data_IF_917348647159
#
_entry.id   IF_917348647159
#
_cell.length_a   1.000
_cell.length_b   1.000
_cell.length_c   1.000
_cell.angle_alpha   90.00
_cell.angle_beta   90.00
_cell.angle_gamma   90.00
#
_symmetry.space_group_name_H-M   'P 1'
#
loop_
_entity.id
_entity.type
_entity.pdbx_description
1 polymer ?
#
# COMPACT_ATOMS: atom_id res chain seq x y z
N UNK A 1 2.92 13.34 11.49
CA UNK A 1 1.65 12.10 11.33
C UNK A 1 2.33 12.02 9.66
N UNK A 2 2.09 10.82 9.18
CA UNK A 2 1.49 10.76 8.21
C UNK A 2 0.93 9.49 8.03
N UNK A 3 -0.08 9.52 9.07
CA UNK A 3 -1.82 8.97 8.69
C UNK A 3 -2.00 10.17 7.43
N UNK A 4 -2.32 10.11 6.36
CA UNK A 4 -2.58 10.59 5.35
C UNK A 4 -4.02 10.96 5.40
N UNK A 5 -4.32 12.13 6.56
CA UNK A 5 -5.36 12.56 6.63
C UNK A 5 -6.49 12.70 5.32
N UNK A 6 -7.60 11.96 5.55
CA UNK A 6 -8.19 11.53 4.37
C UNK A 6 -8.94 13.25 3.60
N UNK A 7 -8.70 14.06 4.21
CA UNK A 7 -8.79 15.40 3.44
C UNK A 7 -7.45 16.33 2.95
N UNK A 8 -7.01 15.63 2.49
CA UNK A 8 -5.76 15.89 1.38
C UNK A 8 -6.70 15.81 0.05
N UNK A 9 -6.11 16.79 -0.91
CA UNK A 9 -6.69 16.95 -2.46
C UNK A 9 -5.62 15.95 -2.87
N UNK A 10 -5.99 14.94 -4.24
CA UNK A 10 -5.23 14.00 -4.29
C UNK A 10 -5.63 13.90 -5.71
N UNK A 11 -4.48 13.79 -6.88
CA UNK A 11 -4.52 13.70 -8.01
C UNK A 11 -3.91 12.11 -8.27
N UNK A 12 -5.57 11.49 -9.01
CA UNK A 12 -4.87 9.98 -9.63
C UNK A 12 -4.27 9.85 -10.59
N UNK A 13 -3.25 9.54 -10.78
CA UNK A 13 -2.78 9.54 -12.12
C UNK A 13 -2.61 7.67 -12.70
N UNK A 14 -3.00 7.58 -13.65
CA UNK A 14 -2.88 6.16 -14.29
C UNK A 14 -1.80 6.40 -15.65
N UNK A 15 -1.21 5.52 -16.25
CA UNK A 15 -0.37 5.33 -17.57
C UNK A 15 1.10 4.81 -17.19
N UNK A 16 1.53 4.52 -18.56
CA UNK A 16 3.08 4.47 -17.99
C UNK A 16 3.93 5.05 -18.11
N UNK A 17 3.68 6.59 -17.95
CA UNK A 17 4.39 7.68 -17.44
C UNK A 17 4.15 7.70 -15.58
N UNK A 18 3.10 7.92 -15.50
CA UNK A 18 2.48 7.67 -14.13
C UNK A 18 3.95 6.34 -13.38
N UNK A 19 3.46 5.46 -13.79
CA UNK A 19 4.50 4.31 -12.99
C UNK A 19 5.37 4.42 -13.82
N UNK A 20 6.29 5.12 -14.55
CA UNK A 20 7.79 5.27 -14.29
C UNK A 20 8.10 5.99 -13.64
N UNK A 21 7.42 7.38 -13.43
CA UNK A 21 7.36 8.34 -11.88
C UNK A 21 7.72 7.95 -10.95
N UNK A 22 6.70 7.06 -10.67
CA UNK A 22 6.45 6.76 -9.39
C UNK A 22 7.67 5.49 -9.09
N UNK A 23 8.01 4.72 -10.04
CA UNK A 23 9.32 4.01 -9.94
C UNK A 23 10.24 4.31 -9.76
N UNK A 24 10.45 5.43 -10.40
CA UNK A 24 11.32 6.64 -10.11
C UNK A 24 11.88 7.27 -8.27
N UNK A 25 10.64 7.71 -8.17
CA UNK A 25 10.49 8.18 -6.77
C UNK A 25 10.51 7.09 -5.60
N UNK A 26 10.28 5.48 -5.84
CA UNK A 26 10.05 4.17 -4.99
C UNK A 26 11.38 4.35 -5.29
N UNK A 27 12.08 4.14 -6.13
CA UNK A 27 13.47 3.75 -6.11
C UNK A 27 14.41 4.38 -5.37
N UNK A 28 14.28 6.09 -5.56
CA UNK A 28 15.54 7.01 -5.07
C UNK A 28 14.94 7.14 -3.75
N UNK A 29 13.41 6.87 -3.00
CA UNK A 29 13.44 6.96 -1.60
C UNK A 29 13.94 5.71 -0.77
N UNK A 30 14.01 4.59 -1.54
CA UNK A 30 13.98 3.28 -0.58
C UNK A 30 13.22 2.65 -0.29
N UNK A 31 11.74 3.18 -0.90
CA UNK A 31 10.49 3.11 -0.51
C UNK A 31 10.08 1.59 0.04
N UNK A 32 9.97 0.58 1.49
CA UNK A 32 9.91 -1.16 1.83
C UNK A 32 8.75 -1.46 0.47
N UNK A 33 8.35 -1.34 -0.52
CA UNK A 33 7.59 -1.82 -1.48
C UNK A 33 7.96 -1.98 -2.81
N UNK A 34 7.43 -2.86 -3.03
CA UNK A 34 7.92 -3.60 -4.74
C UNK A 34 6.73 -3.57 -5.72
N UNK A 35 5.58 -2.79 -5.41
CA UNK A 35 4.53 -2.50 -6.13
C UNK A 35 4.08 -0.81 -6.18
N UNK A 36 3.99 -0.26 -7.33
CA UNK A 36 4.00 1.32 -7.35
C UNK A 36 2.26 1.83 -7.10
N UNK A 37 1.02 0.09 -7.18
CA UNK A 37 -0.54 1.19 -7.06
C UNK A 37 -0.52 1.38 -5.68
N UNK A 38 -1.02 2.45 -5.74
CA UNK A 38 -1.69 3.26 -4.76
C UNK A 38 -0.11 4.16 -3.79
N UNK A 39 1.12 4.37 -4.96
CA UNK A 39 2.02 5.07 -4.38
C UNK A 39 1.54 6.73 -4.41
N UNK A 40 2.25 7.33 -3.34
CA UNK A 40 1.86 8.48 -3.07
C UNK A 40 3.56 9.48 -3.54
N UNK A 41 2.97 10.42 -4.02
CA UNK A 41 3.78 11.34 -4.86
C UNK A 41 3.84 12.61 -4.50
N UNK A 42 4.03 13.53 -3.06
CA UNK A 42 3.87 14.70 -3.06
C UNK A 42 4.20 15.75 -3.95
N UNK A 43 2.91 16.89 -4.23
CA UNK A 43 2.91 17.68 -5.29
C UNK A 43 4.88 18.39 -5.22
N UNK A 44 5.53 18.59 -3.83
CA UNK A 44 6.31 19.42 -4.31
C UNK A 44 7.75 18.50 -4.96
N UNK A 45 7.41 16.66 -4.18
CA UNK A 45 8.44 16.34 -5.22
C UNK A 45 8.34 16.10 -6.59
N UNK A 46 6.86 15.69 -6.79
CA UNK A 46 6.41 16.06 -8.46
C UNK A 46 6.88 16.83 -9.26
N UNK A 47 6.85 18.01 -8.86
CA UNK A 47 7.46 19.52 -9.52
C UNK A 47 9.09 19.40 -9.40
N UNK A 48 9.65 18.66 -8.46
CA UNK A 48 11.26 18.84 -8.80
C UNK A 48 11.59 17.48 -9.52
N UNK A 49 10.80 16.17 -9.65
CA UNK A 49 10.39 15.41 -11.21
C UNK A 49 10.47 16.02 -12.23
N UNK A 50 9.24 16.80 -12.74
CA UNK A 50 8.45 17.63 -13.32
C UNK A 50 10.63 18.25 -14.34
N UNK A 51 10.71 19.12 -12.98
CA UNK A 51 11.80 19.86 -13.26
C UNK A 51 13.10 19.46 -13.92
N UNK A 52 13.73 18.47 -13.31
CA UNK A 52 14.60 17.24 -13.68
C UNK A 52 14.35 16.44 -14.70
N UNK A 53 13.00 16.19 -14.69
CA UNK A 53 13.24 14.86 -16.37
C UNK A 53 13.31 16.04 -17.40
N UNK A 54 13.12 17.57 -17.45
CA UNK A 54 12.98 18.07 -18.72
C UNK A 54 14.25 18.42 -18.92
N UNK A 55 15.62 18.84 -17.85
CA UNK A 55 16.08 19.37 -18.37
C UNK A 55 17.41 18.38 -18.62
N UNK A 56 16.80 16.87 -18.82
CA UNK A 56 17.83 16.06 -18.98
C UNK A 56 17.48 15.51 -20.47
N UNK A 57 18.60 14.75 -21.21
CA UNK A 57 18.60 14.17 -22.85
C UNK A 57 17.47 12.85 -22.51
N UNK A 58 16.94 12.44 -23.27
CA UNK A 58 16.75 10.95 -23.09
C UNK A 58 17.74 9.48 -22.87
N UNK A 59 18.92 9.46 -23.01
CA UNK A 59 19.66 8.87 -22.86
C UNK A 59 20.00 8.93 -21.21
N UNK A 60 19.99 10.38 -20.84
CA UNK A 60 20.34 10.94 -19.04
C UNK A 60 18.87 10.51 -18.54
N UNK A 61 17.56 10.73 -18.83
CA UNK A 61 16.40 9.81 -18.47
C UNK A 61 16.53 8.03 -18.61
N UNK A 62 16.90 7.70 -19.50
CA UNK A 62 17.10 6.39 -19.60
C UNK A 62 17.88 6.18 -18.23
N UNK A 63 18.76 6.68 -18.06
CA UNK A 63 19.96 6.27 -17.25
C UNK A 63 19.19 6.08 -15.59
N UNK A 64 18.55 6.93 -15.87
CA UNK A 64 17.36 6.98 -14.01
C UNK A 64 16.86 6.09 -13.31
N UNK A 65 16.73 5.04 -12.38
CA UNK A 65 16.32 4.08 -12.10
C UNK A 65 15.08 4.09 -12.02
N UNK A 66 14.35 3.29 -12.65
CA UNK A 66 12.96 2.61 -13.22
C UNK A 66 12.86 3.18 -14.14
N UNK A 67 13.04 4.11 -15.09
CA UNK A 67 12.81 4.47 -16.49
C UNK A 67 13.32 3.48 -17.35
N UNK A 68 12.32 2.83 -18.48
CA UNK A 68 13.21 2.06 -19.64
C UNK A 68 13.35 3.21 -20.59
N UNK A 69 14.26 2.99 -21.83
CA UNK A 69 14.66 3.68 -23.38
C UNK A 69 13.80 4.40 -23.86
N UNK A 70 12.12 3.74 -23.96
CA UNK A 70 10.86 4.01 -24.49
C UNK A 70 10.26 5.11 -23.67
N UNK A 71 10.60 4.84 -22.26
CA UNK A 71 9.64 5.89 -21.60
C UNK A 71 10.77 7.00 -21.42
N UNK A 72 11.91 7.24 -21.30
CA UNK A 72 13.09 8.41 -21.75
C UNK A 72 12.13 9.66 -22.36
N UNK A 73 11.80 9.09 -23.99
CA UNK A 73 11.20 9.72 -24.96
C UNK A 73 9.91 10.48 -24.32
N UNK A 74 9.06 10.14 -23.65
CA UNK A 74 7.66 10.95 -22.97
C UNK A 74 7.86 11.42 -21.97
N UNK A 75 8.31 10.69 -21.13
CA UNK A 75 8.17 10.75 -19.49
C UNK A 75 8.37 12.65 -19.17
N UNK A 76 9.37 13.36 -19.83
CA UNK A 76 9.50 14.91 -19.60
C UNK A 76 8.11 15.63 -19.59
N UNK A 77 7.63 15.98 -20.89
CA UNK A 77 6.46 16.16 -21.69
C UNK A 77 5.63 15.77 -20.92
N UNK A 78 5.33 14.34 -20.07
CA UNK A 78 3.82 13.95 -19.56
C UNK A 78 4.11 15.26 -17.92
N UNK A 79 5.50 14.51 -17.43
CA UNK A 79 5.94 15.11 -16.19
C UNK A 79 5.40 17.01 -15.97
N UNK A 80 5.42 17.89 -16.83
CA UNK A 80 4.84 18.73 -17.13
C UNK A 80 3.65 18.93 -17.46
N UNK A 81 2.69 18.11 -18.28
CA UNK A 81 1.24 18.18 -18.14
C UNK A 81 0.60 18.26 -16.83
N UNK A 82 1.18 16.87 -16.22
CA UNK A 82 0.76 16.13 -15.14
C UNK A 82 0.92 17.55 -13.62
N UNK A 83 2.22 17.86 -13.77
CA UNK A 83 2.35 19.29 -12.93
C UNK A 83 1.50 20.21 -12.68
N UNK A 84 1.50 20.87 -13.99
CA UNK A 84 0.36 21.99 -13.99
C UNK A 84 -1.04 21.42 -13.70
N UNK A 85 -1.57 19.96 -14.11
CA UNK A 85 -3.03 19.38 -13.31
C UNK A 85 -2.66 19.53 -11.79
N UNK A 86 -1.87 19.42 -11.38
CA UNK A 86 -1.45 19.33 -9.63
C UNK A 86 -1.59 20.42 -9.02
N UNK A 87 -0.98 21.78 -10.09
CA UNK A 87 -1.21 22.87 -9.45
C UNK A 87 -2.25 23.41 -9.66
N UNK A 88 -2.89 23.22 -11.09
CA UNK A 88 -4.45 23.53 -11.35
C UNK A 88 -5.58 22.72 -10.29
N UNK A 89 -5.58 21.60 -9.77
CA UNK A 89 -6.75 21.33 -9.09
C UNK A 89 -6.27 21.20 -7.43
N UNK A 90 -5.01 22.03 -6.89
CA UNK A 90 -4.23 22.12 -5.71
C UNK A 90 -4.16 20.62 -5.31
N UNK A 91 -3.15 19.68 -6.02
CA UNK A 91 -3.14 18.62 -5.59
C UNK A 91 -1.39 18.59 -4.24
N UNK A 92 -2.21 17.98 -3.39
CA UNK A 92 -1.14 17.95 -2.34
C UNK A 92 -0.17 16.82 -2.72
N UNK A 93 -0.92 15.69 -2.92
CA UNK A 93 -0.25 14.46 -3.51
C UNK A 93 -0.49 13.81 -5.04
N UNK A 94 0.26 13.32 -5.87
CA UNK A 94 0.03 12.77 -6.75
C UNK A 94 -0.43 10.75 -6.52
N UNK A 95 -1.21 10.50 -6.53
CA UNK A 95 -1.21 8.89 -6.20
C UNK A 95 -1.15 7.93 -7.48
N UNK A 96 0.03 6.90 -7.79
CA UNK A 96 -0.34 6.64 -8.90
C UNK A 96 -1.30 5.24 -9.12
N UNK A 97 -1.91 5.12 -10.23
CA UNK A 97 -3.02 3.67 -10.50
C UNK A 97 -2.07 2.80 -11.56
N UNK A 98 -1.96 1.66 -10.99
CA UNK A 98 -1.51 0.46 -11.38
C UNK A 98 -2.63 -0.29 -12.55
N UNK A 99 -3.71 0.40 -12.55
CA UNK A 99 -5.10 0.00 -13.38
C UNK A 99 -5.15 1.17 -14.47
N UNK A 100 -6.42 1.01 -15.36
CA UNK A 100 -6.65 1.98 -16.19
C UNK A 100 -8.21 1.65 -17.04
N UNK A 101 -7.87 2.13 -18.33
CA UNK A 101 -9.24 1.82 -18.78
C UNK A 101 -9.54 0.65 -19.09
N UNK A 102 -8.57 -0.66 -19.34
CA UNK A 102 -8.97 -2.50 -19.04
C UNK A 102 -9.82 -2.60 -18.06
N UNK A 103 -9.61 -1.78 -16.70
CA UNK A 103 -10.10 -2.62 -15.37
C UNK A 103 -11.05 -1.69 -14.92
N UNK A 104 -11.34 -0.66 -15.83
CA UNK A 104 -12.70 0.01 -15.34
C UNK A 104 -13.63 -0.50 -16.30
N UNK A 105 -13.66 -1.14 -17.37
CA UNK A 105 -14.22 -1.74 -18.48
C UNK A 105 -15.16 -2.98 -17.80
N UNK A 106 -13.82 -4.06 -17.09
CA UNK A 106 -13.85 -4.83 -16.25
C UNK A 106 -14.81 -4.76 -14.91
N UNK A 107 -14.18 -4.22 -14.23
CA UNK A 107 -15.43 -3.45 -13.09
C UNK A 107 -16.50 -2.75 -13.03
N UNK A 108 -17.00 -2.01 -14.36
CA UNK A 108 -18.25 -1.09 -14.85
C UNK A 108 -19.25 -1.28 -13.77
N UNK A 109 -19.80 -2.15 -13.50
CA UNK A 109 -20.82 -2.52 -12.85
C UNK A 109 -20.77 -3.12 -11.33
N UNK A 110 -19.32 -3.16 -10.84
CA UNK A 110 -18.81 -3.80 -10.27
C UNK A 110 -18.46 -3.16 -8.64
N UNK A 111 -19.73 -2.86 -7.69
CA UNK A 111 -19.01 -2.08 -6.03
C UNK A 111 -18.24 -2.76 -5.32
N UNK A 112 -16.88 -2.71 -5.67
CA UNK A 112 -15.51 -3.28 -5.01
C UNK A 112 -14.80 -2.17 -3.76
N UNK A 113 -15.22 -2.92 -2.40
CA UNK A 113 -14.75 -1.83 -1.76
C UNK A 113 -13.76 -2.54 -0.86
N UNK A 114 -12.99 -2.49 -0.10
CA UNK A 114 -11.90 -2.98 0.77
C UNK A 114 -12.37 -4.15 1.36
N UNK A 115 -13.40 -4.66 1.77
CA UNK A 115 -13.63 -5.49 2.41
C UNK A 115 -13.70 -6.89 1.64
N UNK A 116 -14.40 -6.46 0.46
CA UNK A 116 -14.47 -7.39 -0.72
C UNK A 116 -12.70 -7.39 -0.92
N UNK A 117 -12.26 -6.82 -1.29
CA UNK A 117 -10.44 -7.39 -1.58
C UNK A 117 -10.16 -8.18 -0.26
N UNK A 118 -10.20 -7.83 0.84
CA UNK A 118 -10.08 -9.55 2.34
C UNK A 118 -10.34 -10.27 1.42
N UNK A 119 -11.76 -10.59 1.84
CA UNK A 119 -12.74 -11.72 1.53
C UNK A 119 -11.99 -12.47 0.06
N UNK A 120 -11.63 -11.62 -1.11
CA UNK A 120 -10.96 -12.10 -2.34
C UNK A 120 -9.58 -13.06 -1.92
N UNK A 121 -8.79 -12.33 -0.87
CA UNK A 121 -7.94 -12.76 -0.36
C UNK A 121 -7.79 -13.87 0.48
N UNK A 122 -9.01 -14.30 1.19
CA UNK A 122 -9.45 -15.44 1.87
C UNK A 122 -9.95 -16.83 1.06
N UNK A 123 -10.79 -15.97 -0.26
CA UNK A 123 -10.93 -16.87 -1.05
C UNK A 123 -9.98 -17.68 -2.19
N UNK A 124 -9.25 -16.79 -2.13
CA UNK A 124 -7.86 -16.87 -3.04
C UNK A 124 -7.09 -18.20 -2.47
N UNK A 125 -7.23 -18.23 -1.20
CA UNK A 125 -6.46 -19.24 0.19
C UNK A 125 -7.27 -20.53 0.46
N UNK A 126 -8.70 -20.00 -0.08
CA UNK A 126 -9.66 -21.54 -0.11
C UNK A 126 -10.53 -21.37 1.73
N UNK A 127 -10.28 -20.30 2.25
CA UNK A 127 -10.43 -20.30 3.52
C UNK A 127 -11.78 -19.15 3.80
N UNK A 128 -12.73 -19.85 4.64
CA UNK A 128 -14.01 -18.60 4.68
C UNK A 128 -13.33 -17.52 5.42
N UNK A 129 -13.97 -16.54 4.97
CA UNK A 129 -13.30 -15.04 5.49
C UNK A 129 -13.52 -15.11 7.67
N UNK A 130 -12.12 -15.05 7.88
CA UNK A 130 -12.33 -14.83 9.38
C UNK A 130 -12.87 -13.09 10.14
N UNK A 131 -14.22 -12.97 9.56
CA UNK A 131 -14.50 -11.87 10.12
C UNK A 131 -14.86 -11.76 11.55
N UNK A 132 -15.22 -12.74 12.10
CA UNK A 132 -15.18 -13.04 13.28
C UNK A 132 -13.92 -12.53 14.41
N UNK A 133 -12.70 -12.64 14.10
CA UNK A 133 -11.40 -12.57 14.56
C UNK A 133 -11.14 -11.16 14.23
N UNK A 134 -11.73 -10.73 13.39
CA UNK A 134 -11.21 -9.08 12.50
C UNK A 134 -12.73 -8.19 13.64
N UNK A 135 -13.53 -8.27 14.00
CA UNK A 135 -14.27 -7.55 14.45
C UNK A 135 -13.88 -7.54 15.99
N UNK A 136 -13.53 -8.56 16.47
CA UNK A 136 -13.09 -8.77 17.92
C UNK A 136 -11.94 -7.63 17.65
N UNK A 137 -11.08 -7.97 17.25
CA UNK A 137 -9.79 -7.25 16.79
C UNK A 137 -9.89 -5.50 17.15
N UNK A 138 -10.73 -5.31 16.01
CA UNK A 138 -11.77 -4.21 15.60
C UNK A 138 -12.42 -3.23 16.98
N UNK A 139 -12.94 -3.98 17.49
CA UNK A 139 -13.73 -3.90 19.00
C UNK A 139 -12.65 -3.50 20.02
N UNK A 140 -11.55 -4.06 20.18
CA UNK A 140 -10.58 -4.09 21.24
C UNK A 140 -9.55 -2.72 20.99
N UNK A 141 -8.95 -2.54 19.46
CA UNK A 141 -7.93 -1.83 18.92
C UNK A 141 -8.91 -0.16 19.06
N UNK A 142 -10.09 0.05 18.44
CA UNK A 142 -11.00 0.87 18.34
C UNK A 142 -10.27 1.87 17.70
N UNK A 143 -10.85 3.21 17.63
CA UNK A 143 -10.53 4.45 16.54
C UNK A 143 -10.06 4.25 15.06
N UNK A 144 -9.48 5.07 14.67
CA UNK A 144 -8.62 5.06 13.34
C UNK A 144 -7.83 4.21 12.63
N UNK A 145 -7.43 3.23 13.72
CA UNK A 145 -6.58 2.23 13.49
C UNK A 145 -7.00 0.85 13.20
N UNK A 146 -8.67 0.51 13.86
CA UNK A 146 -9.16 -0.37 13.98
C UNK A 146 -9.34 -1.18 12.62
N UNK A 147 -9.58 -0.55 11.99
CA UNK A 147 -9.49 -1.54 10.33
C UNK A 147 -8.56 -1.82 10.14
N UNK A 148 -7.08 -0.96 10.26
CA UNK A 148 -5.92 -1.99 9.85
C UNK A 148 -5.24 -2.94 11.07
N UNK A 149 -5.67 -3.01 12.06
CA UNK A 149 -5.19 -3.84 12.60
C UNK A 149 -6.31 -4.91 12.83
N UNK A 150 -7.10 -4.61 12.34
CA UNK A 150 -8.41 -5.79 12.33
C UNK A 150 -7.93 -6.46 10.51
N UNK A 151 -7.63 -5.97 10.02
CA UNK A 151 -7.32 -6.15 8.84
C UNK A 151 -5.90 -7.11 8.87
N UNK A 152 -5.22 -6.39 9.54
CA UNK A 152 -3.59 -7.51 9.55
C UNK A 152 -4.48 -9.15 10.72
N UNK A 153 -5.17 -8.80 11.70
CA UNK A 153 -5.58 -10.39 11.90
C UNK A 153 -6.46 -11.49 11.24
N UNK A 154 -7.12 -10.45 10.34
CA UNK A 154 -7.81 -11.10 9.10
C UNK A 154 -6.93 -11.85 8.31
N UNK A 155 -5.81 -11.26 7.69
CA UNK A 155 -4.91 -11.87 6.76
C UNK A 155 -4.29 -12.80 7.14
N UNK A 156 -3.31 -12.91 8.38
CA UNK A 156 -2.72 -13.50 9.62
C UNK A 156 -3.73 -15.23 9.56
N UNK A 157 -4.87 -14.83 10.00
CA UNK A 157 -5.85 -16.18 10.09
C UNK A 157 -6.21 -16.84 9.10
N UNK A 158 -6.36 -16.26 7.85
CA UNK A 158 -6.06 -16.79 6.65
C UNK A 158 -4.97 -17.49 6.30
N UNK A 159 -3.84 -16.88 6.78
CA UNK A 159 -2.70 -17.50 6.16
C UNK A 159 -2.12 -18.90 7.20
N UNK A 160 -2.63 -18.52 8.56
CA UNK A 160 -2.46 -19.61 9.37
C UNK A 160 -3.50 -20.57 9.14
N UNK A 161 -4.26 -20.63 8.91
CA UNK A 161 -5.44 -21.42 8.50
C UNK A 161 -5.11 -22.72 7.10
N UNK A 162 -4.68 -21.61 5.91
CA UNK A 162 -3.92 -22.15 5.26
C UNK A 162 -2.49 -23.02 5.28
N UNK A 163 -2.29 -23.42 6.29
CA UNK A 163 -1.29 -24.06 6.41
C UNK A 163 0.49 -23.45 6.35
N UNK A 164 0.39 -21.96 6.35
CA UNK A 164 1.94 -21.18 6.32
C UNK A 164 2.02 -21.47 8.06
N UNK A 165 3.54 -22.28 7.73
CA UNK A 165 4.67 -22.67 8.92
C UNK A 165 4.70 -21.13 9.60
N UNK A 166 5.29 -20.27 8.78
CA UNK A 166 5.45 -18.86 9.48
C UNK A 166 4.72 -17.70 8.43
N UNK A 167 3.41 -17.42 8.67
CA UNK A 167 2.19 -16.77 8.46
C UNK A 167 2.65 -15.72 8.50
N UNK A 168 3.36 -15.07 10.06
CA UNK A 168 3.62 -13.73 9.92
C UNK A 168 4.60 -13.08 8.85
N UNK A 169 5.42 -14.05 8.37
CA UNK A 169 6.50 -13.72 7.62
C UNK A 169 5.68 -13.70 6.57
N UNK A 170 4.96 -14.39 5.84
CA UNK A 170 4.32 -14.67 4.87
C UNK A 170 3.38 -13.59 4.62
N UNK A 171 2.59 -13.10 5.71
CA UNK A 171 1.77 -11.82 5.45
C UNK A 171 2.75 -10.80 5.30
N UNK A 172 3.92 -10.34 6.14
CA UNK A 172 5.00 -9.10 5.40
C UNK A 172 4.52 -9.45 3.74
N UNK A 173 5.58 -10.76 3.64
CA UNK A 173 5.99 -10.64 2.22
C UNK A 173 5.13 -10.46 1.02
N UNK A 174 3.47 -10.97 1.23
CA UNK A 174 2.78 -10.83 0.22
C UNK A 174 2.21 -9.48 0.07
N UNK A 175 1.71 -8.94 1.50
CA UNK A 175 1.40 -7.37 1.53
C UNK A 175 2.42 -6.40 0.87
N UNK A 176 3.76 -6.61 0.62
CA UNK A 176 4.87 -5.81 0.47
C UNK A 176 5.03 -5.58 -0.89
N UNK A 177 4.57 -6.70 -1.98
CA UNK A 177 3.73 -7.08 -3.49
C UNK A 177 2.60 -7.12 -3.72
N UNK A 178 1.78 -6.78 -2.57
CA UNK A 178 0.16 -7.13 -3.33
C UNK A 178 -0.30 -5.65 -3.77
N UNK A 179 -0.69 -5.59 -4.91
CA UNK A 179 -1.53 -4.96 -5.64
C UNK A 179 -3.32 -5.18 -5.62
N UNK A 180 -3.70 -4.30 -4.39
CA UNK A 180 -5.54 -4.58 -4.46
C UNK A 180 -5.75 -3.09 -4.16
N UNK A 181 -6.99 -2.81 -5.17
CA UNK A 181 -7.17 -1.74 -5.07
C UNK A 181 -7.75 -1.18 -3.64
N UNK A 182 -8.36 0.30 -3.35
CA UNK A 182 -8.42 0.92 -2.42
C UNK A 182 -8.17 0.94 -1.12
N UNK A 183 -6.32 0.05 -1.41
CA UNK A 183 -5.74 0.90 -0.28
C UNK A 183 -4.16 1.16 -1.37
N UNK A 184 -3.62 2.36 -0.20
CA UNK A 184 -2.28 3.11 -0.77
C UNK A 184 -1.20 1.82 -0.13
N UNK A 185 -0.36 2.18 -1.19
CA UNK A 185 1.08 1.28 -0.55
C UNK A 185 1.33 1.12 0.78
N UNK A 186 1.12 2.66 1.66
CA UNK A 186 1.33 3.30 3.50
C UNK A 186 0.38 2.48 3.47
N UNK A 187 -0.65 2.20 3.78
CA UNK A 187 -1.76 1.38 4.37
C UNK A 187 -1.26 -0.65 4.26
N UNK A 188 -0.74 -0.93 3.11
CA UNK A 188 -0.48 -2.13 2.65
C UNK A 188 0.62 -2.29 3.69
N UNK A 189 1.79 -1.19 3.60
CA UNK A 189 3.06 -1.07 4.37
C UNK A 189 2.38 -1.65 6.09
N UNK A 190 1.74 -0.71 6.29
CA UNK A 190 1.19 -0.69 8.23
C UNK A 190 0.25 -2.30 7.99
N UNK A 191 -0.70 -2.57 7.29
CA UNK A 191 -0.69 -3.75 7.82
C UNK A 191 -0.02 -4.99 7.76
N UNK A 192 1.04 -4.36 6.60
CA UNK A 192 1.80 -5.41 7.01
C UNK A 192 3.10 -5.55 7.81
N UNK A 193 3.39 -4.71 8.76
CA UNK A 193 4.31 -4.41 9.23
C UNK A 193 3.46 -4.47 11.18
N UNK A 194 2.47 -4.58 10.86
CA UNK A 194 1.42 -5.27 12.23
C UNK A 194 1.45 -6.79 12.03
N UNK A 195 1.25 -7.29 10.93
CA UNK A 195 1.69 -8.28 10.86
C UNK A 195 2.84 -9.28 11.03
N UNK A 196 4.17 -8.56 10.95
CA UNK A 196 5.03 -8.76 11.48
C UNK A 196 5.46 -8.63 12.49
N UNK A 197 5.38 -7.50 13.59
CA UNK A 197 5.30 -6.97 14.82
C UNK A 197 4.58 -8.17 15.60
N UNK A 198 3.67 -8.43 15.20
CA UNK A 198 2.84 -10.22 15.82
C UNK A 198 4.10 -11.05 16.39
N UNK A 199 5.17 -11.23 15.73
CA UNK A 199 6.03 -12.21 15.73
C UNK A 199 7.11 -11.95 16.71
N UNK A 200 7.98 -10.39 16.34
CA UNK A 200 8.64 -9.98 17.35
C UNK A 200 9.53 -8.50 17.14
N UNK A 201 10.36 -7.87 16.86
CA UNK A 201 10.68 -6.31 16.96
C UNK A 201 10.98 -6.11 15.71
N UNK A 202 10.36 -5.28 14.81
CA UNK A 202 10.78 -4.66 13.79
C UNK A 202 11.57 -3.69 13.74
N UNK A 203 12.26 -3.73 12.39
CA UNK A 203 13.40 -2.64 12.50
C UNK A 203 12.94 -1.13 12.45
N UNK A 204 13.34 -0.11 13.12
CA UNK A 204 13.16 1.45 13.39
C UNK A 204 13.14 2.19 12.09
N UNK A 205 14.06 1.82 11.30
CA UNK A 205 13.92 2.65 10.05
C UNK A 205 12.15 2.41 9.03
N UNK A 206 12.20 1.16 9.03
CA UNK A 206 10.53 0.55 8.62
C UNK A 206 9.51 2.17 9.31
N UNK A 207 9.28 1.71 10.60
CA UNK A 207 8.51 3.04 11.08
C UNK A 207 8.56 4.19 10.92
N UNK A 208 9.56 4.68 10.66
CA UNK A 208 9.77 6.05 10.08
C UNK A 208 9.11 6.23 9.05
N UNK A 209 9.00 5.22 7.54
CA UNK A 209 8.52 5.50 6.52
C UNK A 209 6.99 6.17 6.71
N UNK A 210 6.46 5.30 7.71
CA UNK A 210 4.61 5.88 8.00
C UNK A 210 4.79 7.07 9.05
N UNK A 211 5.73 7.29 9.50
CA UNK A 211 5.56 8.32 10.75
C UNK A 211 4.91 7.56 12.09
N UNK A 212 4.92 6.36 12.22
CA UNK A 212 4.73 5.99 13.50
C UNK A 212 5.12 5.33 14.26
N UNK A 213 4.87 5.53 15.52
CA UNK A 213 6.27 4.84 16.93
C UNK A 213 6.14 3.18 16.78
N UNK A 214 7.35 2.80 16.94
CA UNK A 214 8.07 1.37 16.54
C UNK A 214 6.90 0.66 17.64
N UNK A 215 6.83 1.55 19.05
CA UNK A 215 5.80 0.96 20.47
C UNK A 215 4.63 0.52 19.97
N UNK A 216 4.06 1.32 19.28
CA UNK A 216 2.76 1.22 18.84
C UNK A 216 2.48 -0.23 17.78
N UNK A 217 3.42 0.10 16.81
CA UNK A 217 2.99 -1.17 15.85
C UNK A 217 3.39 -2.23 17.15
N UNK A 218 4.11 -2.38 17.80
CA UNK A 218 4.76 -3.75 18.80
C UNK A 218 3.43 -3.90 19.78
N UNK A 219 2.53 -2.95 20.15
CA UNK A 219 0.89 -2.84 21.23
C UNK A 219 0.15 -3.39 20.10
N UNK A 220 -0.27 -3.03 19.05
CA UNK A 220 -1.07 -3.97 18.43
C UNK A 220 -0.42 -5.78 17.50
N UNK A 221 0.74 -5.20 17.45
CA UNK A 221 1.14 -6.97 17.18
C UNK A 221 0.68 -8.04 18.58
N UNK A 222 1.06 -7.49 19.35
CA UNK A 222 0.70 -8.16 20.60
C UNK A 222 -1.18 -8.06 21.23
N UNK A 223 -1.70 -7.62 20.69
CA UNK A 223 -3.05 -7.71 20.61
C UNK A 223 -3.19 -9.03 19.88
N UNK A 224 -3.13 -8.72 18.32
CA UNK A 224 -3.22 -9.82 17.21
C UNK A 224 -2.60 -11.24 18.04
N UNK A 225 -1.51 -11.52 18.61
CA UNK A 225 -1.08 -12.42 18.91
C UNK A 225 -1.77 -13.07 20.03
N UNK A 226 -2.27 -12.09 21.01
CA UNK A 226 -2.74 -12.46 21.89
C UNK A 226 -3.92 -13.43 22.28
N UNK A 227 -5.35 -11.98 20.54
CA UNK A 227 -6.15 -13.30 20.59
C UNK A 227 -6.40 -14.25 19.96
N UNK A 228 -5.06 -14.49 18.85
CA UNK A 228 -4.43 -15.51 17.81
C UNK A 228 -4.47 -16.73 19.02
N UNK A 229 -4.04 -16.75 20.37
CA UNK A 229 -3.50 -17.88 20.63
C UNK A 229 -5.13 -18.10 21.63
N UNK A 230 -5.81 -17.46 22.07
CA UNK A 230 -7.35 -17.80 22.66
C UNK A 230 -8.19 -18.53 21.68
N UNK A 231 -8.24 -18.74 20.92
CA UNK A 231 -8.91 -19.09 19.20
C UNK A 231 -8.41 -19.95 18.62
N UNK A 232 -8.52 -21.28 19.02
CA UNK A 232 -8.27 -22.26 18.22
C UNK A 232 -8.66 -21.97 16.60
N UNK A 233 -7.60 -23.14 15.59
CA UNK A 233 -7.96 -23.01 14.24
C UNK A 233 -9.45 -23.52 14.17
N UNK A 234 -10.09 -22.83 13.49
CA UNK A 234 -11.50 -23.00 13.12
C UNK A 234 -12.87 -22.94 13.90
N UNK A 235 -12.66 -22.35 15.52
CA UNK A 235 -13.63 -21.78 15.86
C UNK A 235 -14.21 -20.29 15.49
N UNK A 236 -15.40 -20.71 15.23
CA UNK A 236 -16.44 -19.17 15.13
C UNK A 236 -16.58 -18.66 15.93
N UNK A 237 -16.27 -17.25 16.10
CA UNK A 237 -16.87 -16.94 17.15
C UNK A 237 -18.15 -16.21 17.26
#
# INVERSE_FOLDING_TARGET
>A
MLTVSFKSNILIGSGGNMRAIAKLDEKLSGFPSDSIHGYLISSKQFNKYSKVLYSLDPEERASLPGISKDRAFTIHTASIIIDELVQYFNAEYVMVSAFGMREGVLTKDKVIDRNKWLEAIAYSYQIDPPWDIYREVERVTKGEMGFYVGASAFILSVLRMSGFINYYEACYKLLRNALIPGFTQNELLLISLICKSAKGKIKKKLAKYLGIKRKELEYYGNVIKNILNELPLGVKI
#
